data_IF_675274981447
#
_entry.id   IF_675274981447
#
_cell.length_a   1.000
_cell.length_b   1.000
_cell.length_c   1.000
_cell.angle_alpha   90.00
_cell.angle_beta   90.00
_cell.angle_gamma   90.00
#
_symmetry.space_group_name_H-M   'P 1'
#
loop_
_entity.id
_entity.type
_entity.pdbx_description
1 polymer ?
#
# COMPACT_ATOMS: atom_id res chain seq x y z
N UNK A 1 -9.15 37.80 13.45
CA UNK A 1 -9.71 37.52 12.34
C UNK A 1 -9.20 37.42 10.94
N UNK A 2 -8.94 36.17 10.61
CA UNK A 2 -9.95 34.99 10.66
C UNK A 2 -8.64 33.69 10.35
N UNK A 3 -8.72 33.05 11.50
CA UNK A 3 -8.36 31.35 11.47
C UNK A 3 -9.53 30.48 10.73
N UNK A 4 -9.83 30.93 9.81
CA UNK A 4 -11.41 29.32 9.51
C UNK A 4 -11.25 28.60 8.02
N UNK A 5 -11.00 27.42 8.09
CA UNK A 5 -11.64 26.48 6.46
C UNK A 5 -10.87 26.20 5.87
N UNK A 6 -9.93 25.36 6.47
CA UNK A 6 -9.90 23.96 5.67
C UNK A 6 -10.04 22.36 6.38
N UNK A 7 -10.97 22.61 6.66
CA UNK A 7 -12.04 20.93 7.23
C UNK A 7 -12.30 20.45 5.97
N UNK A 8 -12.02 19.99 4.66
CA UNK A 8 -12.61 19.16 4.30
C UNK A 8 -11.86 18.27 3.67
N UNK A 9 -12.39 17.01 3.71
CA UNK A 9 -11.98 15.33 3.92
C UNK A 9 -11.43 14.98 2.73
N UNK A 10 -10.19 15.38 2.46
CA UNK A 10 -9.14 14.73 1.70
C UNK A 10 -9.17 13.31 0.74
N UNK A 11 -9.43 12.56 2.69
CA UNK A 11 -9.41 11.13 2.49
C UNK A 11 -10.44 10.55 1.59
N UNK A 12 -11.57 11.64 1.21
CA UNK A 12 -12.86 11.18 0.51
C UNK A 12 -12.72 11.32 -0.82
N UNK A 13 -11.72 11.50 -1.09
CA UNK A 13 -11.80 12.29 -2.80
C UNK A 13 -11.12 11.44 -3.83
N UNK A 14 -10.04 10.44 -3.24
CA UNK A 14 -9.20 9.59 -4.01
C UNK A 14 -10.11 8.00 -4.16
N UNK A 15 -10.86 7.74 -4.53
CA UNK A 15 -11.33 6.89 -4.40
C UNK A 15 -10.52 5.69 -5.44
N UNK A 16 -9.25 5.89 -6.09
CA UNK A 16 -8.91 5.18 -7.50
C UNK A 16 -7.85 5.43 -6.40
N UNK A 17 -6.98 5.88 -5.78
CA UNK A 17 -5.81 5.81 -4.85
C UNK A 17 -6.26 4.97 -3.61
N UNK A 18 -6.95 4.77 -3.17
CA UNK A 18 -7.22 3.93 -1.92
C UNK A 18 -7.54 2.35 -2.56
N UNK A 19 -7.90 2.37 -3.81
CA UNK A 19 -7.99 1.04 -4.88
C UNK A 19 -7.05 0.61 -5.05
N UNK A 20 -6.24 1.36 -5.90
CA UNK A 20 -4.70 0.92 -5.90
C UNK A 20 -3.54 0.76 -4.92
N UNK A 21 -3.81 1.08 -3.47
CA UNK A 21 -3.11 0.67 -2.70
C UNK A 21 -4.13 -0.83 -1.68
N UNK A 22 -5.01 -1.16 -1.78
CA UNK A 22 -5.81 -1.88 -1.60
C UNK A 22 -5.05 -2.98 -2.21
N UNK A 23 -5.07 -3.15 -3.78
CA UNK A 23 -4.54 -3.78 -4.84
C UNK A 23 -3.28 -4.40 -5.16
N UNK A 24 -2.64 -3.18 -4.66
CA UNK A 24 -1.05 -3.48 -4.35
C UNK A 24 -0.82 -4.13 -3.11
N UNK A 25 -1.53 -4.12 -1.82
CA UNK A 25 -1.32 -4.67 -0.42
C UNK A 25 -1.89 -6.11 -0.69
N UNK A 26 -2.81 -6.49 -1.66
CA UNK A 26 -3.35 -8.00 -2.29
C UNK A 26 -2.07 -8.64 -2.54
N UNK A 27 -1.09 -8.36 -3.66
CA UNK A 27 0.35 -8.31 -4.42
C UNK A 27 1.33 -8.43 -3.30
N UNK A 28 1.26 -7.71 -2.24
CA UNK A 28 2.63 -7.94 -1.50
C UNK A 28 2.34 -9.00 -0.56
N UNK A 29 0.48 -9.06 0.24
CA UNK A 29 0.25 -9.94 0.94
C UNK A 29 0.65 -11.16 1.27
N UNK A 30 1.03 -11.89 0.14
CA UNK A 30 2.32 -13.51 0.07
C UNK A 30 3.51 -13.48 0.38
N UNK A 31 3.80 -12.19 -0.26
CA UNK A 31 5.59 -11.71 -0.09
C UNK A 31 5.83 -10.88 1.19
N UNK A 32 4.82 -10.59 1.92
CA UNK A 32 4.98 -9.90 3.43
C UNK A 32 4.98 -10.69 4.35
N UNK A 33 3.81 -12.15 3.82
CA UNK A 33 3.82 -13.18 4.83
C UNK A 33 4.78 -14.47 4.84
N UNK A 34 5.36 -14.71 4.00
CA UNK A 34 6.04 -15.76 3.52
C UNK A 34 7.43 -15.13 4.50
N UNK A 35 7.39 -15.72 6.06
CA UNK A 35 8.35 -15.62 7.23
C UNK A 35 9.70 -16.40 6.65
N UNK A 36 10.63 -15.42 6.38
CA UNK A 36 12.00 -15.82 7.17
C UNK A 36 13.16 -16.96 6.02
N UNK A 37 11.84 -17.63 5.55
CA UNK A 37 12.80 -19.08 4.47
C UNK A 37 12.91 -18.76 3.24
N UNK A 38 12.55 -17.51 2.87
CA UNK A 38 12.20 -17.54 1.17
C UNK A 38 12.58 -16.36 1.08
N UNK A 39 14.07 -15.85 1.04
CA UNK A 39 14.28 -14.66 0.56
C UNK A 39 13.64 -14.76 -0.96
N UNK A 40 13.25 -13.80 -1.28
CA UNK A 40 12.52 -14.05 -2.70
C UNK A 40 12.30 -12.73 -3.37
N UNK A 41 12.23 -11.26 -2.77
CA UNK A 41 11.96 -10.17 -3.35
C UNK A 41 12.90 -9.10 -2.18
N UNK A 42 13.82 -8.44 -2.85
CA UNK A 42 13.96 -7.17 -2.38
C UNK A 42 13.22 -5.87 -2.74
N UNK A 43 13.53 -5.17 -1.82
CA UNK A 43 12.44 -4.27 -1.68
C UNK A 43 12.38 -3.57 -2.70
N UNK A 44 13.77 -3.27 -3.61
CA UNK A 44 13.51 -3.24 -5.31
C UNK A 44 12.80 -3.66 -6.12
N UNK A 45 12.93 -5.35 -6.13
CA UNK A 45 12.29 -5.83 -6.77
C UNK A 45 10.57 -5.75 -7.03
N UNK A 46 9.99 -5.70 -5.19
CA UNK A 46 8.80 -5.09 -5.52
C UNK A 46 8.73 -4.08 -5.55
N UNK A 47 9.35 -2.84 -6.16
CA UNK A 47 9.27 -1.62 -6.17
C UNK A 47 8.95 -1.67 -7.63
N UNK A 48 9.61 -2.52 -8.28
CA UNK A 48 9.84 -2.54 -9.88
C UNK A 48 8.67 -3.57 -10.17
N UNK A 49 7.76 -4.15 -9.62
CA UNK A 49 6.84 -5.22 -9.82
C UNK A 49 5.74 -4.04 -9.35
N UNK A 50 5.31 -3.54 -8.31
CA UNK A 50 4.51 -2.47 -7.96
C UNK A 50 3.93 -1.53 -9.42
N UNK A 51 5.51 -0.65 -9.85
CA UNK A 51 5.27 0.18 -10.85
C UNK A 51 5.20 -0.79 -12.26
N UNK A 52 5.29 -2.16 -12.71
CA UNK A 52 5.02 -2.38 -13.78
C UNK A 52 3.49 -2.99 -13.74
N UNK A 53 2.38 -3.11 -12.33
CA UNK A 53 1.39 -3.25 -12.57
C UNK A 53 0.59 -2.00 -11.95
N UNK A 54 0.89 -0.87 -11.57
CA UNK A 54 0.07 0.19 -11.71
C UNK A 54 1.40 1.62 -12.08
N UNK A 55 1.12 1.56 -13.12
CA UNK A 55 2.75 2.63 -14.20
C UNK A 55 2.04 4.27 -13.59
N UNK A 56 1.30 4.17 -12.84
CA UNK A 56 0.98 5.40 -12.22
C UNK A 56 1.33 5.91 -11.11
N UNK A 57 2.30 4.74 -10.22
CA UNK A 57 2.77 4.98 -9.58
C UNK A 57 4.38 5.51 -9.79
N UNK A 58 4.98 6.55 -8.82
CA UNK A 58 6.28 7.04 -8.97
C UNK A 58 7.08 5.62 -8.23
N UNK A 59 8.62 5.50 -8.61
CA UNK A 59 9.49 4.63 -7.96
C UNK A 59 9.02 5.09 -5.79
N UNK A 60 9.01 6.44 -5.98
CA UNK A 60 9.08 6.83 -4.41
C UNK A 60 7.69 6.43 -3.95
N UNK A 61 6.31 6.45 -4.52
CA UNK A 61 4.98 5.97 -4.33
C UNK A 61 5.64 4.52 -4.28
N UNK A 62 5.51 3.77 -4.90
CA UNK A 62 5.78 2.22 -4.98
C UNK A 62 6.58 1.47 -3.12
N UNK A 63 7.93 2.38 -2.99
CA UNK A 63 8.61 2.43 -2.04
C UNK A 63 7.49 2.59 -0.27
N UNK A 64 7.10 4.01 -0.44
CA UNK A 64 6.10 4.08 0.65
C UNK A 64 4.64 2.62 0.53
N UNK A 65 4.01 1.73 -0.27
CA UNK A 65 3.27 1.43 -0.55
C UNK A 65 3.77 0.21 0.09
N UNK A 66 5.10 -0.50 -0.13
CA UNK A 66 5.92 -1.40 0.39
C UNK A 66 6.07 -1.42 1.84
N UNK A 67 6.86 -0.29 2.50
CA UNK A 67 6.96 -0.05 3.84
C UNK A 67 5.83 -0.17 4.47
N UNK A 68 4.59 0.62 3.96
CA UNK A 68 3.05 0.61 4.53
C UNK A 68 2.23 -0.78 4.95
N UNK A 69 2.70 -1.48 3.76
CA UNK A 69 1.91 -2.91 3.85
C UNK A 69 2.67 -3.72 4.37
N UNK A 70 4.09 -3.87 4.59
CA UNK A 70 4.64 -4.32 5.86
C UNK A 70 4.67 -4.03 7.04
N UNK A 71 4.38 -3.01 7.43
CA UNK A 71 4.04 -2.36 8.60
C UNK A 71 2.47 -2.68 9.37
N UNK A 72 1.37 -2.56 7.94
CA UNK A 72 0.68 -3.36 8.66
C UNK A 72 0.60 -4.89 8.69
N UNK A 73 1.13 -5.80 7.89
CA UNK A 73 1.41 -6.97 8.32
C UNK A 73 1.93 -7.29 9.80
N UNK A 74 2.97 -6.40 10.10
CA UNK A 74 3.49 -6.59 11.43
C UNK A 74 2.67 -6.08 12.30
N UNK A 75 1.93 -5.23 12.04
CA UNK A 75 0.36 -4.65 13.14
C UNK A 75 -0.52 -5.99 13.30
N UNK A 76 -0.40 -7.10 12.20
CA UNK A 76 -1.45 -7.75 12.00
C UNK A 76 -3.07 -7.16 11.47
N UNK A 77 -2.63 -5.77 11.04
CA UNK A 77 -3.97 -5.20 10.64
C UNK A 77 -4.35 -5.22 9.14
N UNK A 78 -3.10 -5.73 7.70
CA UNK A 78 -3.37 -6.16 6.92
C UNK A 78 -4.40 -7.09 6.06
N UNK A 79 -4.55 -8.22 7.05
CA UNK A 79 -5.33 -8.74 6.77
C UNK A 79 -7.02 -8.45 6.54
N UNK A 80 -6.81 -7.45 7.77
CA UNK A 80 -8.36 -6.43 8.14
C UNK A 80 -8.67 -5.41 6.87
N UNK A 81 -8.03 -5.15 6.10
CA UNK A 81 -7.80 -4.36 4.84
C UNK A 81 -8.49 -5.13 3.77
N UNK A 82 -7.56 -6.49 3.39
CA UNK A 82 -8.11 -7.67 2.67
C UNK A 82 -9.63 -8.01 2.61
N UNK A 83 -9.83 -8.31 4.08
CA UNK A 83 -10.73 -8.84 4.49
C UNK A 83 -12.79 -7.65 4.18
N UNK A 84 -11.76 -6.45 3.92
CA UNK A 84 -13.04 -5.23 3.73
C UNK A 84 -13.52 -5.33 2.06
N UNK A 85 -12.14 -5.97 1.23
CA UNK A 85 -12.98 -5.87 -0.06
C UNK A 85 -13.52 -7.24 -0.37
N UNK A 86 -13.67 -7.87 0.25
CA UNK A 86 -14.74 -9.09 0.21
C UNK A 86 -16.41 -8.53 0.92
#
# INVERSE_FOLDING_TARGET
>A
MNNSLVTTPERRQHPEIRQVFVDACEILAPIVASNAKLQTVSAFGMARMLVDYFPMLTPEQAHIVIATAEKLHYDKRLQAILNKKG
#
